data_IF_114202426359
#
_entry.id   IF_114202426359
#
_cell.length_a   1.000
_cell.length_b   1.000
_cell.length_c   1.000
_cell.angle_alpha   90.00
_cell.angle_beta   90.00
_cell.angle_gamma   90.00
#
_symmetry.space_group_name_H-M   'P 1'
#
loop_
_entity.id
_entity.type
_entity.pdbx_description
1 polymer ?
#
# COMPACT_ATOMS: atom_id res chain seq x y z
N UNK A 1 20.81 -2.00 16.87
CA UNK A 1 19.82 -1.45 16.54
C UNK A 1 19.11 -2.22 14.86
N UNK A 2 17.90 -2.99 15.70
CA UNK A 2 16.75 -3.74 15.00
C UNK A 2 17.02 -3.23 13.15
N UNK A 3 17.70 -4.17 12.46
CA UNK A 3 17.73 -4.08 10.94
C UNK A 3 16.66 -3.81 10.21
N UNK A 4 15.24 -4.41 10.86
CA UNK A 4 13.97 -4.07 11.15
C UNK A 4 13.61 -2.78 10.65
N UNK A 5 13.49 -1.88 12.08
CA UNK A 5 13.34 -0.27 11.65
C UNK A 5 13.82 0.52 10.59
N UNK A 6 15.44 0.06 10.10
CA UNK A 6 16.04 0.82 9.35
C UNK A 6 15.52 0.14 7.25
N UNK A 7 15.34 -0.83 7.35
CA UNK A 7 14.51 -1.27 6.41
C UNK A 7 12.97 -0.40 6.04
N UNK A 8 12.25 -0.37 7.02
CA UNK A 8 10.81 0.46 7.40
C UNK A 8 11.03 1.31 7.14
N UNK A 9 12.07 2.23 7.59
CA UNK A 9 12.50 3.63 7.46
C UNK A 9 13.02 4.03 5.87
N UNK A 10 13.60 3.13 5.83
CA UNK A 10 14.15 3.20 4.35
C UNK A 10 12.83 3.21 3.05
N UNK A 11 12.34 2.27 3.28
CA UNK A 11 10.99 2.09 2.49
C UNK A 11 9.92 3.05 2.78
N UNK A 12 9.81 3.60 3.78
CA UNK A 12 8.95 4.74 3.99
C UNK A 12 9.55 5.79 3.47
N UNK A 13 11.15 6.31 3.38
CA UNK A 13 11.64 7.16 2.98
C UNK A 13 11.99 7.28 0.96
N UNK A 14 11.51 5.66 0.47
CA UNK A 14 11.66 5.46 -0.75
C UNK A 14 10.36 5.80 -1.16
N UNK A 15 9.15 5.20 -0.54
CA UNK A 15 7.98 5.83 -0.75
C UNK A 15 7.68 7.07 -1.28
N UNK A 16 8.09 8.08 0.38
CA UNK A 16 8.25 9.81 0.51
C UNK A 16 8.64 10.11 -0.64
N UNK A 17 9.94 10.03 -1.31
CA UNK A 17 10.72 10.39 -2.45
C UNK A 17 9.95 9.98 -3.61
N UNK A 18 9.46 8.55 -3.97
CA UNK A 18 8.40 8.67 -4.89
C UNK A 18 7.28 9.19 -4.94
N UNK A 19 6.79 9.43 -3.94
CA UNK A 19 5.26 10.79 -3.79
C UNK A 19 6.13 11.93 -4.23
N UNK A 20 6.86 12.28 -3.51
CA UNK A 20 7.31 13.72 -3.95
C UNK A 20 7.31 14.14 -5.43
N UNK A 21 8.39 13.33 -5.71
CA UNK A 21 9.05 13.00 -7.09
C UNK A 21 7.34 13.06 -8.25
N UNK A 22 6.30 12.67 -7.94
CA UNK A 22 5.08 12.57 -8.78
C UNK A 22 4.45 13.80 -8.38
N UNK A 23 4.60 14.64 -6.83
CA UNK A 23 3.66 15.54 -6.69
C UNK A 23 4.43 16.94 -6.95
N UNK A 24 5.81 16.94 -7.18
CA UNK A 24 6.36 18.35 -7.55
C UNK A 24 6.56 18.76 -9.25
N UNK A 25 6.31 17.59 -9.66
CA UNK A 25 5.99 17.84 -11.21
C UNK A 25 4.58 18.36 -11.56
N UNK A 26 3.54 18.33 -11.25
CA UNK A 26 2.10 18.46 -10.75
C UNK A 26 1.86 19.84 -10.25
N UNK A 27 2.43 19.73 -9.29
CA UNK A 27 2.30 20.79 -8.94
C UNK A 27 3.08 22.19 -9.91
N UNK A 28 4.33 21.71 -10.12
CA UNK A 28 4.84 22.65 -11.19
C UNK A 28 4.53 23.26 -11.84
N UNK A 29 4.12 21.77 -13.07
CA UNK A 29 4.29 22.10 -14.77
C UNK A 29 2.80 21.49 -15.08
N UNK A 30 1.50 20.96 -14.61
CA UNK A 30 0.43 20.72 -14.24
C UNK A 30 0.28 19.72 -16.01
N UNK A 31 1.41 19.12 -15.36
CA UNK A 31 1.33 17.95 -16.59
C UNK A 31 0.69 16.64 -15.91
N UNK A 32 0.02 16.00 -16.58
CA UNK A 32 -0.72 14.27 -15.96
C UNK A 32 0.07 13.08 -16.24
N UNK A 33 0.80 12.98 -14.45
CA UNK A 33 1.79 11.93 -14.14
C UNK A 33 1.69 10.73 -14.89
N UNK A 34 2.72 11.31 -15.63
CA UNK A 34 2.78 9.92 -16.75
C UNK A 34 4.03 8.96 -16.46
N UNK A 35 4.11 7.19 -15.70
CA UNK A 35 4.86 6.44 -15.45
C UNK A 35 5.84 6.17 -16.62
N UNK A 36 7.41 6.91 -16.24
CA UNK A 36 8.50 6.29 -17.01
C UNK A 36 8.58 5.03 -16.55
N UNK A 37 9.17 4.31 -17.53
CA UNK A 37 9.99 2.89 -17.15
C UNK A 37 11.01 3.41 -15.98
N UNK A 38 11.63 3.92 -15.74
CA UNK A 38 12.74 4.65 -14.57
C UNK A 38 11.69 4.61 -13.32
N UNK A 39 10.49 5.64 -13.51
CA UNK A 39 9.62 5.28 -12.38
C UNK A 39 9.65 4.19 -12.04
N UNK A 40 8.58 3.25 -13.24
CA UNK A 40 8.99 1.94 -12.54
C UNK A 40 9.22 0.86 -11.84
N UNK A 41 10.90 0.98 -12.59
CA UNK A 41 12.11 0.39 -11.87
C UNK A 41 12.06 0.94 -10.27
N UNK A 42 11.64 2.43 -10.32
CA UNK A 42 12.57 2.97 -9.37
C UNK A 42 11.26 2.31 -8.21
N UNK A 43 9.90 2.06 -8.44
CA UNK A 43 8.63 1.43 -7.89
C UNK A 43 8.99 -0.01 -6.98
N UNK A 44 9.90 -0.63 -8.29
CA UNK A 44 9.73 -2.34 -7.98
C UNK A 44 10.84 -2.18 -6.97
N UNK A 45 11.82 -1.00 -6.93
CA UNK A 45 13.00 -0.82 -6.20
C UNK A 45 12.46 -1.04 -4.46
N UNK A 46 11.72 -0.15 -4.62
CA UNK A 46 10.93 0.43 -3.33
C UNK A 46 10.06 -0.74 -2.83
N UNK A 47 9.74 -1.45 -3.86
CA UNK A 47 8.43 -2.84 -3.05
C UNK A 47 9.95 -3.91 -2.70
N UNK A 48 10.68 -4.21 -3.32
CA UNK A 48 11.73 -5.53 -2.78
C UNK A 48 12.85 -4.75 -1.66
N UNK A 49 12.90 -3.05 -1.08
CA UNK A 49 13.50 -3.31 -0.20
C UNK A 49 12.08 -3.04 1.18
N UNK A 50 11.23 -3.14 1.18
CA UNK A 50 9.79 -3.22 1.79
C UNK A 50 9.84 -4.32 1.93
N UNK A 51 9.79 -5.53 1.12
CA UNK A 51 9.59 -6.72 1.30
C UNK A 51 10.27 -7.61 2.02
N UNK A 52 11.81 -6.61 1.99
CA UNK A 52 13.20 -7.70 3.06
C UNK A 52 12.75 -7.08 3.69
N UNK A 53 12.85 -6.11 4.47
CA UNK A 53 12.17 -5.67 5.41
C UNK A 53 11.38 -6.09 6.51
N UNK A 54 10.23 -6.44 5.38
CA UNK A 54 9.15 -7.25 6.02
C UNK A 54 8.95 -8.52 6.22
N UNK A 55 10.00 -9.59 5.46
CA UNK A 55 10.81 -10.87 5.70
C UNK A 55 11.75 -10.67 6.86
N UNK A 56 12.32 -9.81 6.66
CA UNK A 56 13.14 -9.89 7.85
C UNK A 56 12.54 -9.60 9.84
N UNK A 57 11.91 -8.52 9.69
CA UNK A 57 11.26 -8.36 10.53
C UNK A 57 9.90 -9.40 11.32
N UNK A 58 8.93 -10.33 10.07
CA UNK A 58 8.26 -11.23 10.60
C UNK A 58 8.47 -12.53 10.85
N UNK A 59 9.84 -13.08 10.07
CA UNK A 59 10.38 -14.29 10.41
C UNK A 59 11.58 -14.19 11.02
N UNK A 60 11.62 -14.26 12.65
CA UNK A 60 12.53 -14.52 13.73
C UNK A 60 13.48 -16.31 13.50
N UNK A 61 14.25 -16.30 14.17
CA UNK A 61 14.93 -17.61 14.04
C UNK A 61 14.55 -18.13 15.02
N UNK A 62 13.53 -18.04 15.92
CA UNK A 62 13.08 -18.32 16.78
C UNK A 62 11.41 -17.77 17.31
N UNK A 63 10.86 -17.97 16.29
CA UNK A 63 9.48 -17.40 16.08
C UNK A 63 8.96 -16.62 14.82
N UNK A 64 7.47 -16.29 15.15
CA UNK A 64 6.95 -15.08 14.37
C UNK A 64 6.20 -13.82 14.68
N UNK A 65 7.32 -12.65 14.36
CA UNK A 65 7.01 -12.21 15.46
C UNK A 65 5.67 -10.83 14.30
N UNK A 66 4.66 -10.80 15.17
CA UNK A 66 2.86 -10.17 14.49
C UNK A 66 2.82 -9.24 15.25
N UNK A 67 2.51 -8.28 14.50
CA UNK A 67 1.95 -6.99 15.13
C UNK A 67 0.76 -6.68 14.08
N UNK A 68 -0.46 -5.66 14.48
CA UNK A 68 -1.10 -4.95 13.94
C UNK A 68 -0.57 -4.26 12.68
N UNK A 69 0.55 -3.21 13.07
CA UNK A 69 1.27 -2.91 12.32
C UNK A 69 2.12 -3.21 10.84
N UNK A 70 2.62 -4.18 11.63
CA UNK A 70 3.22 -5.30 10.87
C UNK A 70 2.61 -5.89 9.30
N UNK A 71 1.18 -6.20 10.08
CA UNK A 71 -0.25 -6.77 9.54
C UNK A 71 -0.77 -5.62 7.96
N UNK A 72 -0.75 -4.34 9.01
CA UNK A 72 -0.80 -3.36 7.96
C UNK A 72 -0.13 -3.47 6.70
N UNK A 73 1.29 -2.95 7.61
CA UNK A 73 2.66 -2.69 6.66
C UNK A 73 2.74 -3.85 5.78
N UNK A 74 2.27 -4.80 5.68
CA UNK A 74 2.59 -6.03 4.65
C UNK A 74 1.15 -6.23 3.82
N UNK A 75 0.14 -5.53 3.93
CA UNK A 75 -1.01 -5.79 3.52
C UNK A 75 -1.01 -4.87 2.27
N UNK A 76 -0.23 -3.57 2.75
CA UNK A 76 0.12 -2.38 2.02
C UNK A 76 1.12 -3.06 0.74
N UNK A 77 1.81 -3.54 1.31
CA UNK A 77 3.24 -4.06 0.31
C UNK A 77 2.51 -4.79 -0.65
N UNK A 78 1.58 -6.09 -0.10
CA UNK A 78 1.29 -6.91 -1.06
C UNK A 78 0.29 -5.75 -2.26
N UNK A 79 -0.75 -4.82 -1.55
CA UNK A 79 -1.43 -3.88 -2.50
C UNK A 79 -0.67 -3.26 -3.48
N UNK A 80 0.93 -3.06 -3.08
CA UNK A 80 1.55 -2.16 -3.70
C UNK A 80 2.24 -3.28 -4.76
N UNK A 81 2.42 -4.29 -4.46
CA UNK A 81 2.65 -5.49 -5.35
C UNK A 81 1.51 -5.53 -6.84
N UNK A 82 0.28 -5.72 -6.47
CA UNK A 82 -0.75 -6.06 -7.01
C UNK A 82 -0.94 -4.28 -7.43
N UNK A 83 -0.52 -3.70 -7.46
CA UNK A 83 -0.87 -2.34 -8.43
C UNK A 83 0.53 -2.09 -9.26
N UNK A 84 1.55 -2.48 -8.96
CA UNK A 84 2.53 -2.59 -9.17
C UNK A 84 2.38 -3.45 -10.87
N UNK A 85 2.11 -4.69 -10.53
CA UNK A 85 1.68 -5.84 -12.24
C UNK A 85 0.59 -4.94 -12.38
N UNK A 86 -0.57 -4.55 -11.71
CA UNK A 86 -1.64 -3.30 -12.88
C UNK A 86 -1.30 -2.55 -13.26
N UNK A 87 -0.46 -1.79 -13.10
CA UNK A 87 0.27 -0.62 -13.73
C UNK A 87 0.90 -0.84 -14.96
N UNK A 88 1.32 -2.29 -15.52
CA UNK A 88 1.74 -3.10 -16.64
C UNK A 88 0.89 -2.89 -18.00
N UNK A 89 -0.46 -3.26 -17.20
CA UNK A 89 -1.87 -3.71 -18.00
C UNK A 89 -2.56 -2.36 -18.01
N UNK A 90 -3.17 -1.36 -17.32
CA UNK A 90 -3.27 -0.71 -16.98
C UNK A 90 -2.94 0.61 -16.82
N UNK A 91 -3.67 1.83 -17.51
CA UNK A 91 -2.71 3.01 -17.00
C UNK A 91 -3.55 3.86 -15.87
N UNK A 92 -2.72 3.50 -14.47
CA UNK A 92 -3.51 3.87 -13.22
C UNK A 92 -2.93 4.92 -12.68
N UNK A 93 -2.13 6.27 -13.40
CA UNK A 93 -0.54 6.86 -13.22
C UNK A 93 -1.19 7.52 -12.11
N UNK A 94 -2.59 7.95 -11.70
CA UNK A 94 -3.30 8.51 -11.21
C UNK A 94 -3.49 8.50 -9.84
N UNK A 95 -3.85 6.77 -9.63
CA UNK A 95 -4.13 6.47 -8.34
C UNK A 95 -2.65 6.44 -7.29
N UNK A 96 -1.65 6.35 -8.24
CA UNK A 96 -0.53 6.53 -7.45
C UNK A 96 0.03 7.49 -6.19
N UNK A 97 -1.09 8.46 -6.80
CA UNK A 97 -0.78 9.78 -5.99
C UNK A 97 -0.99 9.90 -4.89
N UNK A 98 -2.31 9.11 -4.53
CA UNK A 98 -2.87 8.79 -3.42
C UNK A 98 -2.23 7.07 -2.50
N UNK A 99 -1.79 6.56 -3.66
CA UNK A 99 -1.18 4.95 -3.10
C UNK A 99 -0.28 5.19 -2.69
N UNK A 100 1.09 6.26 -2.75
CA UNK A 100 2.63 6.88 -2.43
C UNK A 100 2.19 6.97 -1.26
N UNK A 101 1.72 8.24 -1.08
CA UNK A 101 1.34 9.16 0.47
C UNK A 101 0.88 7.83 1.81
N UNK A 102 -0.05 7.68 1.51
CA UNK A 102 -0.45 6.15 1.95
C UNK A 102 0.54 5.25 2.20
N UNK A 103 1.62 4.52 1.35
CA UNK A 103 2.13 3.88 1.68
C UNK A 103 3.42 4.48 2.60
N UNK A 104 3.53 5.30 2.55
CA UNK A 104 4.65 6.00 3.14
C UNK A 104 4.17 6.70 4.90
N UNK A 105 3.07 6.60 4.74
CA UNK A 105 2.13 6.97 6.52
C UNK A 105 2.17 5.75 7.06
N UNK A 106 1.72 4.38 6.28
CA UNK A 106 1.61 3.13 7.14
C UNK A 106 2.81 2.55 7.56
N UNK A 107 4.07 2.65 5.91
CA UNK A 107 5.68 2.32 6.87
C UNK A 107 5.92 3.43 7.68
N UNK A 108 5.60 4.71 8.05
CA UNK A 108 5.77 4.99 8.96
C UNK A 108 5.52 4.49 9.94
N UNK A 109 4.37 4.34 10.50
CA UNK A 109 3.36 3.69 11.28
C UNK A 109 3.86 2.25 12.10
N UNK A 110 4.13 1.84 10.95
CA UNK A 110 5.21 0.37 11.02
C UNK A 110 6.54 0.68 11.66
N UNK A 111 7.27 1.93 11.18
CA UNK A 111 7.98 2.19 12.46
C UNK A 111 8.01 2.66 13.73
N UNK A 112 6.91 3.79 14.39
CA UNK A 112 6.96 4.23 15.01
C UNK A 112 6.08 3.16 15.79
N UNK A 113 5.78 2.28 15.67
CA UNK A 113 5.00 1.08 16.49
C UNK A 113 5.49 -0.38 16.31
N UNK A 114 6.52 -0.52 16.34
CA UNK A 114 7.75 -2.12 16.01
C UNK A 114 6.75 -3.03 17.29
N UNK A 115 6.36 -2.82 18.27
CA UNK A 115 5.53 -3.50 19.15
C UNK A 115 4.93 -4.38 18.55
N UNK A 116 5.19 -5.92 18.82
CA UNK A 116 4.49 -6.79 18.45
C UNK A 116 4.39 -8.00 19.68
N UNK A 117 3.58 -9.20 18.68
CA UNK A 117 3.82 -10.43 20.38
C UNK A 117 4.82 -11.47 19.19
N UNK A 118 5.88 -12.02 19.36
CA UNK A 118 6.40 -13.16 19.13
C UNK A 118 5.50 -14.05 19.62
N UNK A 119 5.50 -15.08 18.85
CA UNK A 119 4.69 -16.69 18.54
C UNK A 119 5.90 -17.42 18.84
N UNK A 120 6.53 -17.75 20.12
CA UNK A 120 7.33 -18.56 20.37
C UNK A 120 7.26 -20.23 20.60
N UNK A 121 5.40 -20.44 20.27
CA UNK A 121 5.46 -21.98 19.89
C UNK A 121 5.47 -22.49 18.29
N UNK A 122 5.80 -21.95 17.67
CA UNK A 122 5.43 -21.62 15.79
C UNK A 122 6.97 -22.73 15.48
N UNK A 123 7.09 -24.07 16.14
CA UNK A 123 8.10 -25.27 15.84
C UNK A 123 7.36 -25.58 14.67
N UNK A 124 6.13 -26.06 14.49
CA UNK A 124 5.18 -26.50 13.17
C UNK A 124 5.72 -25.93 12.09
N UNK A 125 6.39 -25.62 10.87
CA UNK A 125 6.69 -25.53 9.83
C UNK A 125 5.10 -24.99 9.51
N UNK A 126 4.42 -25.50 9.43
CA UNK A 126 2.75 -25.53 8.93
C UNK A 126 2.07 -24.38 9.76
N UNK A 127 2.18 -24.58 11.06
CA UNK A 127 1.74 -23.20 11.72
C UNK A 127 2.25 -21.63 11.19
N UNK A 128 3.53 -21.71 10.80
CA UNK A 128 4.09 -20.30 10.18
C UNK A 128 3.48 -20.01 9.26
N UNK A 129 3.43 -21.04 8.11
CA UNK A 129 2.94 -21.06 6.89
C UNK A 129 1.21 -20.28 6.99
N UNK A 130 0.52 -21.01 7.84
CA UNK A 130 -0.62 -20.97 8.07
C UNK A 130 -1.02 -19.29 8.46
N UNK A 131 0.22 -19.01 9.61
CA UNK A 131 -0.46 -17.79 10.15
C UNK A 131 0.20 -16.63 8.84
N UNK A 132 1.29 -16.78 8.03
CA UNK A 132 1.73 -16.11 7.06
C UNK A 132 0.36 -15.53 6.20
N UNK A 133 -0.14 -17.02 5.95
CA UNK A 133 -1.31 -16.73 4.90
C UNK A 133 -2.29 -15.91 5.32
N UNK A 134 -2.79 -16.19 6.41
CA UNK A 134 -3.69 -15.34 7.27
C UNK A 134 -2.95 -13.99 7.38
N UNK A 135 -2.01 -13.54 7.99
CA UNK A 135 -1.57 -12.61 7.83
C UNK A 135 -1.37 -11.84 6.39
N UNK A 136 -1.25 -12.04 5.29
CA UNK A 136 -1.37 -11.72 4.05
C UNK A 136 -3.01 -11.52 3.52
N UNK A 137 -4.36 -12.29 4.36
CA UNK A 137 -5.12 -12.08 3.79
C UNK A 137 -6.04 -10.95 4.36
N UNK A 138 -5.47 -10.88 6.11
CA UNK A 138 -6.30 -9.52 6.63
C UNK A 138 -5.18 -8.62 6.34
N UNK A 139 -3.68 -8.64 5.70
CA UNK A 139 -3.47 -6.91 5.23
C UNK A 139 -4.29 -6.97 4.24
N UNK A 140 -4.70 -7.88 2.95
CA UNK A 140 -5.20 -7.37 2.12
C UNK A 140 -6.45 -6.85 1.94
N UNK A 141 -7.54 -7.69 3.13
CA UNK A 141 -8.52 -7.09 3.09
C UNK A 141 -8.30 -5.76 3.64
N UNK A 142 -7.78 -5.19 4.67
CA UNK A 142 -7.36 -4.30 5.59
C UNK A 142 -7.11 -2.76 4.47
N UNK A 143 -6.43 -3.49 3.24
CA UNK A 143 -5.89 -2.59 2.37
C UNK A 143 -7.69 -2.43 1.51
N UNK A 144 -8.15 -3.41 0.99
CA UNK A 144 -9.46 -3.08 0.43
C UNK A 144 -10.50 -1.70 1.22
N UNK A 145 -10.33 -2.17 2.76
CA UNK A 145 -11.32 -1.83 3.40
C UNK A 145 -10.86 -0.41 3.01
N UNK A 146 -9.87 0.19 3.25
CA UNK A 146 -9.11 1.32 2.90
C UNK A 146 -9.56 2.22 1.91
N UNK A 147 -9.22 1.60 0.89
CA UNK A 147 -9.84 1.79 -0.46
C UNK A 147 -11.31 2.00 -0.53
N UNK A 148 -12.30 1.27 -0.16
CA UNK A 148 -13.78 0.92 -0.39
C UNK A 148 -13.77 2.52 0.75
N UNK A 149 -13.02 3.14 1.45
CA UNK A 149 -12.87 4.42 2.47
C UNK A 149 -13.02 5.29 1.25
N UNK A 150 -11.68 5.39 0.88
CA UNK A 150 -11.21 6.30 0.12
C UNK A 150 -12.20 6.41 -1.30
N UNK A 151 -12.64 5.57 -1.99
CA UNK A 151 -13.91 5.33 -3.32
C UNK A 151 -15.17 6.53 -2.39
N UNK A 152 -15.35 6.27 -1.30
CA UNK A 152 -16.88 6.53 -0.42
C UNK A 152 -16.66 8.23 -0.76
N UNK A 153 -15.19 8.70 0.06
CA UNK A 153 -14.91 9.86 0.22
C UNK A 153 -14.95 10.32 -1.04
N UNK A 154 -14.44 10.09 -2.17
CA UNK A 154 -14.22 10.47 -3.50
C UNK A 154 -15.95 10.94 -4.09
N UNK A 155 -16.65 9.29 -3.88
CA UNK A 155 -18.39 9.57 -4.34
C UNK A 155 -18.84 10.83 -3.80
N UNK A 156 -18.43 11.46 -2.32
CA UNK A 156 -19.00 12.19 -1.69
C UNK A 156 -18.62 13.57 -2.08
N UNK A 157 -17.50 14.22 -2.87
CA UNK A 157 -17.27 14.95 -3.72
C UNK A 157 -17.13 15.04 -4.70
N UNK A 158 -17.37 14.14 -5.48
CA UNK A 158 -18.15 14.57 -7.17
C UNK A 158 -20.04 14.92 -7.24
N UNK A 159 -20.88 14.67 -5.73
CA UNK A 159 -21.83 14.72 -5.14
C UNK A 159 -21.83 16.62 -5.14
N UNK A 160 -20.52 17.07 -4.59
CA UNK A 160 -20.95 18.54 -3.86
C UNK A 160 -20.90 19.59 -5.23
N UNK A 161 -21.52 20.30 -5.29
CA UNK A 161 -21.80 21.42 -6.44
C UNK A 161 -20.41 21.86 -6.34
N UNK A 162 -19.65 22.78 -7.74
CA UNK A 162 -18.48 23.09 -8.12
C UNK A 162 -18.63 24.67 -7.62
N UNK A 163 -18.41 24.67 -5.96
CA UNK A 163 -18.53 26.09 -5.57
C UNK A 163 -17.38 26.48 -4.40
N UNK A 164 -16.66 26.57 -5.60
CA UNK A 164 -15.21 26.94 -4.74
C UNK A 164 -14.01 27.35 -5.95
N UNK A 165 -14.29 27.51 -6.85
CA UNK A 165 -13.19 27.83 -7.90
C UNK A 165 -12.42 28.94 -7.81
N UNK A 166 -12.07 29.94 -5.98
CA UNK A 166 -11.05 30.22 -5.87
C UNK A 166 -9.87 29.59 -4.52
N UNK A 167 -10.18 28.50 -4.47
CA UNK A 167 -8.84 28.24 -3.34
C UNK A 167 -8.95 26.48 -3.44
N UNK A 168 -8.22 26.40 -4.50
CA UNK A 168 -8.03 25.11 -4.93
C UNK A 168 -6.29 24.65 -4.55
N UNK A 169 -6.78 23.67 -3.50
CA UNK A 169 -6.31 23.23 -2.44
C UNK A 169 -5.76 21.73 -3.07
N UNK A 170 -4.21 21.94 -2.96
CA UNK A 170 -3.50 20.92 -3.84
C UNK A 170 -3.83 19.52 -3.46
N UNK A 171 -4.63 19.23 -2.53
CA UNK A 171 -5.09 17.91 -2.11
C UNK A 171 -6.43 17.92 -3.09
N UNK A 172 -7.65 18.74 -3.30
CA UNK A 172 -8.57 18.87 -4.50
C UNK A 172 -8.37 18.33 -5.41
N UNK A 173 -6.98 18.99 -6.15
CA UNK A 173 -6.52 18.74 -7.55
C UNK A 173 -6.28 17.28 -7.88
N UNK A 174 -5.66 16.65 -6.91
CA UNK A 174 -5.53 15.31 -7.31
C UNK A 174 -6.21 14.08 -6.97
N UNK A 175 -7.45 14.82 -5.94
CA UNK A 175 -8.56 14.13 -6.50
C UNK A 175 -9.52 14.06 -7.62
N UNK A 176 -9.58 15.10 -8.09
CA UNK A 176 -10.32 15.73 -9.15
C UNK A 176 -9.47 15.10 -10.64
N UNK A 177 -8.00 14.95 -10.18
CA UNK A 177 -7.19 13.83 -11.39
C UNK A 177 -7.62 12.28 -11.19
N UNK A 178 -8.18 11.72 -10.47
CA UNK A 178 -8.61 10.20 -10.25
C UNK A 178 -9.63 9.39 -11.53
N UNK A 179 -8.65 8.28 -11.75
CA UNK A 179 -9.30 7.90 -13.27
C UNK A 179 -11.12 7.27 -12.79
N UNK A 180 -11.68 7.22 -13.72
CA UNK A 180 -13.41 7.14 -13.53
C UNK A 180 -13.48 5.85 -12.48
N UNK A 181 -15.14 6.29 -11.19
CA UNK A 181 -15.23 5.92 -10.50
C UNK A 181 -14.98 3.89 -10.60
N UNK A 182 -16.07 3.40 -11.98
CA UNK A 182 -15.62 2.34 -12.31
C UNK A 182 -14.32 1.04 -12.59
N UNK A 183 -13.23 2.11 -13.23
CA UNK A 183 -11.66 1.07 -12.56
C UNK A 183 -11.41 1.31 -10.94
N UNK A 184 -12.18 2.15 -10.20
CA UNK A 184 -11.93 2.27 -8.88
C UNK A 184 -12.22 1.22 -8.12
N UNK A 185 -13.42 1.01 -8.66
CA UNK A 185 -14.71 -0.54 -8.05
C UNK A 185 -14.08 -1.97 -8.99
N UNK A 186 -13.32 -1.74 -9.90
CA UNK A 186 -12.84 -3.03 -10.52
C UNK A 186 -11.42 -3.28 -9.62
N UNK A 187 -10.73 -2.25 -9.20
CA UNK A 187 -9.52 -2.98 -8.71
C UNK A 187 -10.03 -3.70 -6.68
N UNK A 188 -11.33 -2.39 -6.13
CA UNK A 188 -11.75 -2.51 -5.20
C UNK A 188 -11.95 -4.27 -5.25
N UNK A 189 -13.06 -4.65 -5.91
CA UNK A 189 -13.14 -6.18 -6.18
C UNK A 189 -12.11 -6.90 -6.49
N UNK A 190 -11.14 -6.72 -7.43
CA UNK A 190 -10.33 -7.94 -7.68
C UNK A 190 -9.01 -7.69 -6.56
N UNK A 191 -9.28 -6.57 -5.34
CA UNK A 191 -8.44 -6.96 -4.38
C UNK A 191 -9.01 -7.82 -3.15
N UNK A 192 -10.40 -7.36 -3.12
CA UNK A 192 -11.20 -8.49 -2.39
C UNK A 192 -11.14 -10.20 -2.72
N UNK A 193 -11.48 -9.96 -4.53
CA UNK A 193 -10.96 -11.55 -4.93
C UNK A 193 -9.87 -12.17 -4.28
N UNK A 194 -8.66 -11.45 -4.03
CA UNK A 194 -7.23 -11.95 -4.08
C UNK A 194 -7.52 -12.06 -2.00
N UNK A 195 -7.67 -11.44 -1.44
CA UNK A 195 -8.06 -11.54 -0.08
C UNK A 195 -8.70 -12.40 -0.08
N UNK A 196 -9.81 -12.92 -0.54
CA UNK A 196 -10.83 -13.87 -0.12
C UNK A 196 -10.29 -15.36 -0.59
N UNK A 197 -9.22 -15.18 -1.28
CA UNK A 197 -8.27 -16.69 -2.62
C UNK A 197 -7.58 -16.65 -0.90
N UNK A 198 -7.01 -15.76 -0.77
CA UNK A 198 -5.39 -16.03 0.09
C UNK A 198 -5.95 -16.78 1.44
N UNK A 199 -7.78 -15.90 2.21
CA UNK A 199 -7.83 -16.83 3.39
C UNK A 199 -8.40 -17.78 3.34
N UNK A 200 -8.85 -18.63 1.52
CA UNK A 200 -9.54 -19.57 1.57
C UNK A 200 -8.53 -20.51 1.65
N UNK A 201 -7.34 -20.22 1.27
CA UNK A 201 -5.69 -20.48 1.67
C UNK A 201 -5.10 -21.43 3.11
N UNK A 202 -6.34 -20.75 3.63
CA UNK A 202 -5.28 -21.05 5.36
C UNK A 202 -6.44 -22.12 5.79
N UNK A 203 -7.54 -22.46 4.77
CA UNK A 203 -8.06 -23.76 5.62
C UNK A 203 -7.87 -25.10 4.70
N UNK A 204 -6.84 -24.78 4.29
CA UNK A 204 -6.13 -26.27 3.48
C UNK A 204 -5.04 -26.19 4.54
#
# INVERSE_FOLDING_TARGET
>A
MSASIVFHGLAAIAYAVLALSLWLPIQKYQRSPKLDRTFRAGLLAAIIIHGTGLLLTIILPHGLHIGWALALSAGLWLGMVVFWFESLYLRLDSLLLILLPTAALVSLIATLFPEGIVVHHANSEWLRVHLLIALCAYGLAGVAAMHAILITVLDRQLHRPVQAAGQQNTWYRALDSMPPLMVQEDLLFRLIRIAFFVLTLTVI
#
